data_IF_759625900563
#
_entry.id   IF_759625900563
#
_cell.length_a   1.000
_cell.length_b   1.000
_cell.length_c   1.000
_cell.angle_alpha   90.00
_cell.angle_beta   90.00
_cell.angle_gamma   90.00
#
_symmetry.space_group_name_H-M   'P 1'
#
loop_
_entity.id
_entity.type
_entity.pdbx_description
1 polymer ?
#
# COMPACT_ATOMS: atom_id res chain seq x y z
N UNK A 1 -6.27 6.61 14.19
CA UNK A 1 -6.37 7.56 12.53
C UNK A 1 -7.81 6.40 12.32
N UNK A 2 -8.48 6.75 11.74
CA UNK A 2 -9.94 5.78 11.25
C UNK A 2 -9.76 5.71 9.78
N UNK A 3 -10.24 4.30 9.40
CA UNK A 3 -10.35 3.34 8.31
C UNK A 3 -12.29 3.62 8.24
N UNK A 4 -12.79 4.00 7.21
CA UNK A 4 -14.22 3.96 6.69
C UNK A 4 -14.04 3.02 5.49
N UNK A 5 -14.79 2.40 5.24
CA UNK A 5 -15.12 1.22 4.26
C UNK A 5 -16.20 1.22 3.51
N UNK A 6 -16.66 1.76 2.36
CA UNK A 6 -17.98 1.53 1.51
C UNK A 6 -17.69 0.31 0.75
N UNK A 7 -18.39 -0.58 1.00
CA UNK A 7 -18.51 -1.80 0.21
C UNK A 7 -19.77 -2.49 0.15
N UNK A 8 -19.56 -3.33 -0.97
CA UNK A 8 -20.60 -4.95 -1.17
C UNK A 8 -20.46 -6.03 -0.47
N UNK A 9 -19.25 -6.38 0.29
CA UNK A 9 -18.59 -7.23 0.78
C UNK A 9 -17.81 -6.93 2.12
N UNK A 10 -18.08 -6.66 3.06
CA UNK A 10 -17.93 -6.33 4.16
C UNK A 10 -17.27 -7.24 5.28
N UNK A 11 -17.72 -8.32 4.86
CA UNK A 11 -17.02 -9.70 5.93
C UNK A 11 -15.77 -10.07 5.04
N UNK A 12 -15.25 -9.71 3.67
CA UNK A 12 -13.91 -9.42 3.14
C UNK A 12 -12.89 -9.27 3.94
N UNK A 13 -13.31 -7.61 4.40
CA UNK A 13 -12.49 -6.69 4.24
C UNK A 13 -12.53 -6.75 6.09
N UNK A 14 -13.40 -7.08 6.51
CA UNK A 14 -12.91 -7.44 8.22
C UNK A 14 -12.52 -9.02 8.30
N UNK A 15 -12.43 -10.00 8.11
CA UNK A 15 -11.68 -11.03 7.89
C UNK A 15 -10.58 -10.69 7.80
N UNK A 16 -10.35 -10.20 6.58
CA UNK A 16 -8.87 -9.89 6.03
C UNK A 16 -7.81 -8.73 7.23
N UNK A 17 -8.23 -7.88 7.36
CA UNK A 17 -7.69 -7.30 8.36
C UNK A 17 -7.55 -7.36 10.05
N UNK A 18 -8.80 -7.56 10.68
CA UNK A 18 -8.83 -7.73 11.94
C UNK A 18 -8.03 -9.21 12.35
N UNK A 19 -7.19 -9.20 11.29
CA UNK A 19 -5.82 -10.41 12.17
C UNK A 19 -4.64 -10.04 12.19
N UNK A 20 -3.71 -10.58 12.51
CA UNK A 20 -2.00 -10.25 13.05
C UNK A 20 -1.59 -8.95 13.67
N UNK A 21 -0.96 -8.45 12.76
CA UNK A 21 -0.90 -6.98 13.19
C UNK A 21 -1.81 -5.74 12.99
N UNK A 22 -2.52 -5.83 12.37
CA UNK A 22 -3.32 -4.87 12.19
C UNK A 22 -4.61 -5.27 12.87
N UNK A 23 -5.13 -6.68 13.48
CA UNK A 23 -5.77 -6.69 14.14
C UNK A 23 -5.27 -6.44 15.74
N UNK A 24 -3.89 -6.18 16.11
CA UNK A 24 -3.59 -6.11 17.27
C UNK A 24 -3.24 -4.32 17.39
N UNK A 25 -3.39 -3.88 16.26
CA UNK A 25 -3.19 -2.37 16.14
C UNK A 25 -4.84 -1.90 16.50
N UNK A 26 -5.66 -2.46 16.15
CA UNK A 26 -7.07 -2.29 16.03
C UNK A 26 -7.61 -2.46 17.59
N UNK A 27 -7.24 -3.55 17.94
CA UNK A 27 -7.36 -3.84 19.41
C UNK A 27 -7.03 -2.80 20.43
N UNK A 28 -5.64 -2.13 20.35
CA UNK A 28 -5.06 -1.42 20.56
C UNK A 28 -5.50 0.14 20.59
N UNK A 29 -6.05 0.37 19.65
CA UNK A 29 -7.38 1.60 19.47
C UNK A 29 -6.01 2.99 18.77
N UNK A 30 -4.79 2.45 17.91
CA UNK A 30 -3.88 2.88 17.44
C UNK A 30 -4.67 3.41 15.60
N UNK A 31 -5.68 2.40 15.48
CA UNK A 31 -6.21 2.33 14.28
C UNK A 31 -7.62 2.00 14.73
N UNK A 32 -8.71 2.12 13.79
CA UNK A 32 -10.06 1.54 14.26
C UNK A 32 -10.19 1.69 12.35
N UNK A 33 -11.26 0.42 12.13
CA UNK A 33 -11.78 -0.09 10.81
C UNK A 33 -13.41 -0.05 11.17
N UNK A 34 -13.70 0.56 10.42
CA UNK A 34 -15.65 0.72 10.05
C UNK A 34 -15.87 -0.08 9.00
N UNK A 35 -16.39 -0.72 8.65
CA UNK A 35 -16.94 -0.82 7.34
C UNK A 35 -18.06 -1.21 7.09
N UNK A 36 -18.69 -0.65 5.97
CA UNK A 36 -20.54 0.06 5.70
C UNK A 36 -20.85 -0.84 4.38
N UNK A 37 -21.60 -1.83 4.62
CA UNK A 37 -22.10 -2.26 3.64
C UNK A 37 -23.06 -1.25 2.13
N UNK A 38 -23.10 -1.24 1.13
CA UNK A 38 -23.88 0.04 0.72
C UNK A 38 -25.13 -0.64 0.56
N UNK A 39 -25.12 -2.09 0.88
CA UNK A 39 -26.77 -2.41 0.49
C UNK A 39 -27.92 -2.31 1.64
N UNK A 40 -27.37 -1.82 2.57
CA UNK A 40 -27.84 -1.69 4.04
C UNK A 40 -28.85 -0.48 3.30
N UNK A 41 -27.64 0.65 2.83
CA UNK A 41 -28.40 2.24 2.48
C UNK A 41 -29.40 2.28 0.92
N UNK A 42 -29.73 1.03 0.42
CA UNK A 42 -30.60 0.90 -0.76
C UNK A 42 -32.13 1.19 -0.48
N UNK A 43 -33.01 2.03 -0.83
CA UNK A 43 -34.08 2.24 -0.75
C UNK A 43 -35.39 1.23 -1.37
N UNK A 44 -34.78 0.48 -2.15
CA UNK A 44 -35.58 -0.63 -2.58
C UNK A 44 -35.76 -1.66 -2.36
N UNK A 45 -37.29 -2.48 -2.11
CA UNK A 45 -37.50 -3.64 -1.65
C UNK A 45 -36.58 -4.94 -1.63
N UNK A 46 -35.76 -4.68 -2.70
CA UNK A 46 -35.01 -5.95 -3.06
C UNK A 46 -33.30 -5.64 -2.45
N UNK A 47 -32.98 -4.24 -2.14
CA UNK A 47 -31.02 -4.08 -1.60
C UNK A 47 -30.74 -3.83 -2.85
N UNK A 48 -30.93 -3.59 -4.23
CA UNK A 48 -30.08 -3.67 -4.84
C UNK A 48 -29.52 -1.90 -5.31
N UNK A 49 -28.73 -2.08 -5.67
CA UNK A 49 -27.49 -1.16 -5.68
C UNK A 49 -26.47 -1.35 -6.81
N UNK A 50 -27.01 -1.70 -8.04
CA UNK A 50 -26.43 -1.57 -9.35
C UNK A 50 -28.12 -1.42 -10.26
N UNK A 51 -28.19 -1.01 -11.80
CA UNK A 51 -28.40 -0.92 -12.50
C UNK A 51 -28.09 -1.11 -14.12
N UNK A 52 -28.77 -1.14 -15.28
CA UNK A 52 -27.78 -0.93 -16.54
C UNK A 52 -27.17 0.74 -16.72
N UNK A 53 -26.01 -0.03 -17.74
CA UNK A 53 -25.64 1.74 -18.01
C UNK A 53 -26.62 2.19 -19.07
N UNK A 54 -26.74 3.21 -19.50
CA UNK A 54 -26.96 4.20 -20.37
C UNK A 54 -26.28 4.11 -21.38
N UNK A 55 -26.75 4.44 -22.37
CA UNK A 55 -25.89 3.96 -23.35
C UNK A 55 -26.14 2.33 -24.12
N UNK A 56 -26.75 1.41 -23.08
CA UNK A 56 -26.08 0.05 -22.99
C UNK A 56 -24.92 -0.70 -22.90
N UNK A 57 -24.51 -1.61 -23.22
CA UNK A 57 -23.37 -2.67 -22.86
C UNK A 57 -23.93 -3.81 -22.21
N UNK A 58 -22.50 -4.94 -21.67
CA UNK A 58 -22.84 -5.56 -20.97
C UNK A 58 -22.39 -5.46 -19.29
N UNK A 59 -22.82 -6.10 -18.19
CA UNK A 59 -23.01 -5.89 -16.93
C UNK A 59 -23.60 -4.38 -16.27
N UNK A 60 -23.20 -4.67 -15.14
CA UNK A 60 -24.07 -3.34 -14.22
C UNK A 60 -23.34 -2.40 -13.81
N UNK A 61 -23.68 -1.12 -13.55
CA UNK A 61 -23.32 -0.30 -12.89
C UNK A 61 -23.81 0.06 -11.28
N UNK A 62 -22.75 0.32 -10.59
CA UNK A 62 -23.57 0.57 -9.14
C UNK A 62 -23.75 2.13 -8.78
N UNK A 63 -25.13 2.53 -8.40
CA UNK A 63 -25.91 3.61 -8.57
C UNK A 63 -25.65 4.13 -7.23
N UNK A 64 -25.84 5.76 -7.39
CA UNK A 64 -25.23 6.90 -6.69
C UNK A 64 -25.94 7.08 -5.51
N UNK A 65 -27.46 6.81 -5.48
CA UNK A 65 -28.32 6.76 -4.15
C UNK A 65 -27.41 6.31 -2.96
N UNK A 66 -27.32 4.90 -2.73
CA UNK A 66 -27.12 4.00 -2.63
C UNK A 66 -25.86 4.46 -1.85
N UNK A 67 -24.90 4.85 -2.56
CA UNK A 67 -23.27 5.32 -2.07
C UNK A 67 -23.60 6.40 -1.48
N UNK A 68 -24.33 7.04 -2.14
CA UNK A 68 -24.50 8.83 -1.35
C UNK A 68 -24.82 8.46 -0.02
N UNK A 69 -25.97 7.87 0.32
CA UNK A 69 -26.67 8.18 1.71
C UNK A 69 -25.51 7.13 2.54
N UNK A 70 -25.11 6.01 2.12
CA UNK A 70 -23.88 5.44 3.14
C UNK A 70 -22.51 6.52 3.29
N UNK A 71 -22.22 6.90 2.49
CA UNK A 71 -21.26 8.26 2.54
C UNK A 71 -21.56 9.05 3.80
N UNK A 72 -23.03 9.46 3.24
CA UNK A 72 -23.28 10.43 4.52
C UNK A 72 -23.14 10.27 5.66
N UNK A 73 -24.03 8.90 5.69
CA UNK A 73 -23.98 8.43 7.09
C UNK A 73 -22.70 8.13 7.62
N UNK A 74 -21.47 7.94 7.25
CA UNK A 74 -20.23 7.52 7.58
C UNK A 74 -19.83 8.62 8.20
N UNK A 75 -19.57 10.09 7.24
CA UNK A 75 -19.46 11.07 7.62
C UNK A 75 -19.56 12.24 8.31
N UNK A 76 -21.92 11.37 9.06
CA UNK A 76 -22.69 12.38 9.79
C UNK A 76 -21.42 13.18 11.13
N UNK A 77 -21.34 12.38 11.39
CA UNK A 77 -20.39 13.20 12.87
C UNK A 77 -18.62 13.76 12.95
N UNK A 78 -18.25 13.73 11.82
CA UNK A 78 -17.16 14.02 11.22
C UNK A 78 -16.89 15.78 10.97
N UNK A 79 -15.73 16.31 12.10
CA UNK A 79 -15.82 17.53 11.79
C UNK A 79 -15.32 18.55 11.09
N UNK A 80 -14.45 17.47 9.95
CA UNK A 80 -13.79 17.86 8.72
C UNK A 80 -14.02 16.69 7.75
N UNK A 81 -14.33 17.27 6.09
CA UNK A 81 -14.56 16.30 5.12
C UNK A 81 -13.05 15.37 5.01
N UNK A 82 -13.34 14.23 5.27
CA UNK A 82 -12.46 13.26 4.78
C UNK A 82 -12.01 12.90 3.33
N UNK A 83 -10.49 12.61 3.38
CA UNK A 83 -10.51 12.19 1.94
C UNK A 83 -11.27 11.06 1.20
N UNK A 84 -11.60 10.83 0.48
CA UNK A 84 -12.26 9.88 -0.07
C UNK A 84 -11.72 9.21 -1.51
N UNK A 85 -10.89 8.15 -0.67
CA UNK A 85 -10.16 7.37 -2.01
C UNK A 85 -11.53 6.92 -2.58
N UNK A 86 -11.15 6.31 -3.98
CA UNK A 86 -11.72 5.49 -4.89
C UNK A 86 -10.68 4.59 -5.38
N UNK A 87 -10.94 3.16 -5.22
CA UNK A 87 -10.03 2.59 -6.02
C UNK A 87 -10.41 1.70 -7.40
N UNK A 88 -9.24 2.07 -7.85
CA UNK A 88 -9.81 2.40 -9.48
C UNK A 88 -8.58 2.11 -10.28
N UNK A 89 -8.54 1.23 -11.46
CA UNK A 89 -6.80 0.97 -12.66
C UNK A 89 -6.72 2.64 -12.94
N UNK A 90 -7.52 3.22 -13.14
CA UNK A 90 -7.88 5.06 -14.09
C UNK A 90 -7.26 5.73 -12.94
N UNK A 91 -6.86 4.88 -11.96
CA UNK A 91 -6.33 6.76 -10.56
C UNK A 91 -4.60 6.68 -10.91
N UNK A 92 -4.14 7.15 -9.99
CA UNK A 92 -2.61 7.06 -9.84
C UNK A 92 -2.12 5.86 -9.14
N UNK A 93 -0.87 5.37 -9.56
CA UNK A 93 -0.20 4.51 -9.26
C UNK A 93 -0.01 4.68 -7.42
N UNK A 94 -0.10 4.06 -6.74
CA UNK A 94 -0.22 3.99 -5.49
C UNK A 94 1.58 3.49 -4.86
N UNK A 95 1.83 4.34 -4.01
CA UNK A 95 3.40 4.07 -3.79
C UNK A 95 3.51 4.28 -1.79
N UNK A 96 4.98 4.58 -1.22
CA UNK A 96 5.23 4.09 -0.16
C UNK A 96 5.15 6.19 0.16
N UNK A 97 5.29 6.59 -1.03
CA UNK A 97 5.14 8.08 -0.42
C UNK A 97 3.66 8.74 -0.17
N UNK A 98 2.65 8.15 -1.27
CA UNK A 98 1.41 8.27 -1.01
C UNK A 98 1.00 7.38 0.33
N UNK A 99 1.27 6.09 0.59
CA UNK A 99 1.06 5.86 1.85
C UNK A 99 1.18 6.89 3.26
N UNK A 100 2.52 7.58 2.99
CA UNK A 100 2.98 8.30 4.31
C UNK A 100 1.63 9.39 4.57
N UNK A 101 1.25 10.08 2.81
CA UNK A 101 1.03 11.19 2.59
C UNK A 101 -0.78 11.27 4.12
N UNK A 102 -1.33 9.43 3.33
CA UNK A 102 -2.40 9.40 3.59
C UNK A 102 -2.60 9.01 5.10
N UNK A 103 -1.60 8.63 5.69
CA UNK A 103 -1.34 8.41 7.38
C UNK A 103 -1.15 9.71 8.09
N UNK A 104 -1.21 10.88 7.35
CA UNK A 104 -1.66 11.98 8.21
C UNK A 104 -3.05 12.33 8.47
N UNK A 105 -4.14 11.83 7.79
CA UNK A 105 -5.33 11.72 7.96
C UNK A 105 -5.79 11.52 9.31
N UNK A 106 -6.83 11.68 9.70
CA UNK A 106 -7.63 11.71 10.74
C UNK A 106 -8.58 10.66 10.40
N UNK A 107 -9.30 10.71 9.51
CA UNK A 107 -10.08 9.79 8.76
C UNK A 107 -10.14 9.62 7.06
N UNK A 108 -10.00 8.16 6.59
CA UNK A 108 -9.76 7.87 5.48
C UNK A 108 -11.11 7.29 5.14
N UNK A 109 -12.25 7.41 3.77
CA UNK A 109 -13.07 6.88 3.29
C UNK A 109 -12.34 6.12 2.13
N UNK A 110 -12.68 4.74 1.91
CA UNK A 110 -12.52 4.15 0.94
C UNK A 110 -13.62 3.53 0.24
N UNK A 111 -14.15 3.67 -1.09
CA UNK A 111 -14.71 3.64 -2.03
C UNK A 111 -14.46 2.04 -2.51
N UNK A 112 -15.04 0.92 -2.67
CA UNK A 112 -14.82 -0.33 -3.16
C UNK A 112 -16.02 -0.14 -4.74
N UNK A 113 -15.24 -0.20 -6.01
CA UNK A 113 -16.53 -0.23 -7.01
C UNK A 113 -16.83 -1.81 -6.82
N UNK A 114 -17.65 -2.20 -7.52
CA UNK A 114 -17.79 -3.80 -7.99
C UNK A 114 -18.32 -3.61 -10.03
N UNK A 115 -18.86 -4.73 -10.16
CA UNK A 115 -19.38 -4.73 -11.79
C UNK A 115 -18.58 -3.63 -12.79
N UNK A 116 -19.42 -2.71 -13.44
CA UNK A 116 -18.34 -2.08 -14.53
C UNK A 116 -17.83 -1.18 -14.19
N UNK A 117 -18.42 -0.59 -12.62
CA UNK A 117 -17.80 0.42 -12.04
C UNK A 117 -19.18 1.66 -11.15
N UNK A 118 -18.74 2.59 -11.30
CA UNK A 118 -19.94 3.54 -10.11
C UNK A 118 -20.21 4.65 -10.96
N UNK A 119 -21.31 5.25 -10.82
CA UNK A 119 -21.99 6.23 -11.49
C UNK A 119 -21.11 7.39 -11.38
N UNK A 120 -20.60 8.10 -12.27
CA UNK A 120 -19.57 9.25 -12.05
C UNK A 120 -20.20 10.07 -11.87
N UNK A 121 -21.46 10.40 -11.21
CA UNK A 121 -22.21 11.93 -11.02
C UNK A 121 -21.63 11.77 -8.93
N UNK A 122 -21.57 10.37 -8.76
CA UNK A 122 -21.11 10.10 -7.24
C UNK A 122 -19.62 10.45 -7.05
N UNK A 123 -18.63 9.70 -7.92
CA UNK A 123 -17.25 9.77 -7.58
C UNK A 123 -17.45 11.40 -8.31
N UNK A 124 -17.86 12.07 -8.84
CA UNK A 124 -17.49 13.55 -8.81
C UNK A 124 -18.04 14.49 -7.64
N UNK A 125 -19.00 13.80 -6.70
CA UNK A 125 -19.10 14.37 -5.85
C UNK A 125 -18.85 14.18 -4.58
N UNK A 126 -18.02 13.01 -4.13
CA UNK A 126 -17.35 12.59 -2.59
C UNK A 126 -16.26 12.63 -3.31
N UNK A 127 -15.69 11.80 -4.32
CA UNK A 127 -14.03 11.02 -4.57
C UNK A 127 -13.07 12.14 -4.61
N UNK A 128 -11.92 12.23 -3.40
CA UNK A 128 -10.81 13.16 -3.91
C UNK A 128 -10.06 12.61 -4.84
N UNK A 129 -9.92 11.34 -4.39
CA UNK A 129 -8.55 10.83 -5.43
C UNK A 129 -9.01 9.23 -5.92
N UNK A 130 -8.52 9.23 -6.91
CA UNK A 130 -8.84 8.38 -7.80
C UNK A 130 -7.16 7.29 -7.46
N UNK A 131 -7.24 6.33 -7.20
CA UNK A 131 -6.00 5.22 -6.70
C UNK A 131 -5.80 4.08 -7.23
N UNK A 132 -5.04 3.55 -7.81
CA UNK A 132 -4.93 2.24 -8.32
C UNK A 132 -3.61 1.37 -7.71
N UNK A 133 -3.39 0.33 -7.71
CA UNK A 133 -2.79 -0.80 -7.33
C UNK A 133 -1.59 -1.46 -8.48
N UNK A 134 -1.72 -1.10 -9.49
CA UNK A 134 -1.10 -1.45 -10.80
C UNK A 134 -2.14 -1.56 -11.98
N UNK A 135 -1.06 -1.91 -13.18
CA UNK A 135 -2.07 -2.16 -14.23
C UNK A 135 -2.68 -3.19 -14.46
N UNK A 136 -3.65 -3.55 -13.95
CA UNK A 136 -4.63 -4.71 -14.23
C UNK A 136 -5.80 -4.86 -13.37
N UNK A 137 -6.73 -5.60 -13.59
CA UNK A 137 -7.96 -5.37 -13.61
C UNK A 137 -8.67 -6.52 -12.53
N UNK A 138 -8.91 -6.35 -11.36
CA UNK A 138 -9.26 -7.57 -10.41
C UNK A 138 -11.08 -7.13 -10.70
N UNK A 139 -11.47 -8.12 -9.51
CA UNK A 139 -12.92 -8.36 -9.75
C UNK A 139 -13.91 -7.33 -8.67
N UNK A 140 -13.47 -6.64 -7.80
CA UNK A 140 -13.72 -5.22 -7.30
C UNK A 140 -12.40 -4.47 -6.34
N UNK A 141 -12.99 -3.25 -5.42
CA UNK A 141 -11.92 -2.68 -5.21
C UNK A 141 -11.56 -3.16 -3.74
N UNK A 142 -12.04 -3.99 -3.14
CA UNK A 142 -11.84 -4.86 -1.76
C UNK A 142 -10.31 -5.00 -1.18
N UNK A 143 -9.75 -5.76 -2.61
CA UNK A 143 -8.63 -6.28 -2.22
C UNK A 143 -7.49 -5.13 -2.11
N UNK A 144 -7.47 -4.38 -3.32
CA UNK A 144 -6.52 -3.18 -3.14
C UNK A 144 -6.57 -2.04 -2.35
N UNK A 145 -8.14 -1.87 -1.62
CA UNK A 145 -8.63 -1.03 -0.59
C UNK A 145 -7.69 -1.86 0.76
N UNK A 146 -7.67 -3.10 1.08
CA UNK A 146 -7.28 -4.12 2.12
C UNK A 146 -5.56 -3.94 2.03
N UNK A 147 -5.15 -3.67 0.90
CA UNK A 147 -3.43 -3.44 0.53
C UNK A 147 -3.15 -2.11 0.96
N UNK A 148 -3.92 -1.30 0.52
CA UNK A 148 -3.25 0.04 0.72
C UNK A 148 -3.41 1.07 2.46
N UNK A 149 -5.02 -0.71 2.80
CA UNK A 149 -5.18 -0.10 4.53
C UNK A 149 -4.09 -0.33 4.75
N UNK A 150 -3.27 -1.81 4.54
CA UNK A 150 -2.25 -2.05 5.81
C UNK A 150 -1.23 -1.40 5.13
N UNK A 151 -0.27 -0.91 3.99
CA UNK A 151 0.55 -0.11 4.13
C UNK A 151 0.78 1.11 4.98
N UNK A 152 -0.75 1.87 4.83
CA UNK A 152 -1.16 2.93 5.19
C UNK A 152 -0.65 2.88 6.82
N UNK A 153 -1.16 1.94 7.76
CA UNK A 153 -1.31 1.39 8.81
C UNK A 153 0.16 1.56 9.71
N UNK A 154 0.85 0.83 8.44
CA UNK A 154 2.20 0.60 9.04
C UNK A 154 3.15 1.86 9.63
N UNK A 155 2.59 3.07 8.61
CA UNK A 155 2.83 4.66 9.33
C UNK A 155 2.08 5.41 9.90
N UNK A 156 1.22 4.54 10.61
CA UNK A 156 0.42 5.09 12.08
C UNK A 156 1.76 4.77 13.26
N UNK A 157 1.62 5.49 13.80
CA UNK A 157 2.59 5.13 15.51
C UNK A 157 1.70 4.15 16.08
N UNK A 158 2.85 3.46 16.96
CA UNK A 158 2.01 2.22 17.59
C UNK A 158 1.40 1.09 16.89
N UNK A 159 1.38 1.07 15.35
CA UNK A 159 1.16 -0.13 14.75
C UNK A 159 2.00 -1.24 14.64
N UNK A 160 3.19 -0.54 14.45
CA UNK A 160 4.66 -1.44 14.15
C UNK A 160 5.34 -1.98 15.78
N UNK A 161 5.39 -2.64 16.20
CA UNK A 161 6.29 -3.00 17.82
C UNK A 161 7.43 -2.49 17.58
N UNK A 162 8.39 -2.21 16.75
CA UNK A 162 9.25 -1.53 16.71
C UNK A 162 9.55 -0.06 15.60
N UNK A 163 9.38 0.78 15.73
CA UNK A 163 9.49 2.04 14.77
C UNK A 163 10.47 2.29 14.32
N UNK A 164 11.84 1.93 14.75
CA UNK A 164 12.90 1.55 13.40
C UNK A 164 12.67 0.57 12.53
N UNK A 165 11.82 -0.01 12.47
CA UNK A 165 11.73 -1.42 11.65
C UNK A 165 11.41 -0.40 10.30
N UNK A 166 10.36 0.63 9.89
CA UNK A 166 10.12 1.47 9.33
C UNK A 166 10.63 2.63 8.90
N UNK A 167 12.00 2.66 8.97
CA UNK A 167 13.01 3.39 8.70
C UNK A 167 14.07 2.44 8.06
N UNK A 168 14.30 0.98 7.73
CA UNK A 168 14.85 0.37 7.37
C UNK A 168 14.59 -0.41 5.95
N UNK A 169 13.20 -0.45 5.93
CA UNK A 169 12.72 -1.08 4.97
C UNK A 169 12.25 -0.59 3.45
N UNK A 170 11.98 -1.31 2.71
CA UNK A 170 12.42 -0.53 1.12
C UNK A 170 11.64 0.55 1.15
N UNK A 171 12.29 1.30 0.15
CA UNK A 171 10.97 3.03 -0.49
C UNK A 171 11.66 3.85 0.64
N UNK A 172 12.35 3.55 2.25
CA UNK A 172 12.25 4.57 3.00
C UNK A 172 12.93 5.98 2.22
N UNK A 173 14.34 5.72 1.85
CA UNK A 173 15.09 5.88 1.23
C UNK A 173 15.15 6.26 -0.16
N UNK A 174 14.48 5.45 -1.04
CA UNK A 174 14.65 5.03 -2.38
C UNK A 174 15.50 3.91 -2.54
N UNK A 175 16.11 2.90 -1.73
CA UNK A 175 16.56 2.02 -2.17
C UNK A 175 15.35 0.57 -1.19
N UNK A 176 15.96 -0.27 -1.89
CA UNK A 176 15.82 -1.89 -1.32
C UNK A 176 16.57 -2.33 -0.38
N UNK A 177 15.47 -2.71 0.88
CA UNK A 177 16.10 -3.43 1.85
C UNK A 177 16.89 -4.41 0.95
N UNK A 178 18.51 -4.39 2.15
CA UNK A 178 19.30 -5.30 2.33
C UNK A 178 19.02 -6.42 2.55
N UNK A 179 19.79 -7.91 2.25
CA UNK A 179 19.43 -9.49 2.66
C UNK A 179 19.68 -9.75 3.55
N UNK A 180 18.08 -9.94 4.41
CA UNK A 180 18.25 -10.64 5.57
C UNK A 180 18.56 -12.13 5.72
N UNK A 181 19.22 -12.47 6.90
CA UNK A 181 19.77 -14.04 7.51
C UNK A 181 19.20 -14.30 9.01
N UNK A 182 19.09 -15.45 8.76
CA UNK A 182 18.99 -16.15 10.23
C UNK A 182 19.31 -17.20 10.29
N UNK A 183 19.35 -18.30 11.56
CA UNK A 183 19.95 -19.50 12.05
C UNK A 183 19.12 -20.35 11.07
N UNK A 184 19.75 -21.54 10.87
CA UNK A 184 21.60 -21.78 11.18
C UNK A 184 22.56 -20.57 10.38
N UNK A 185 23.47 -20.81 10.98
CA UNK A 185 24.64 -20.00 10.07
C UNK A 185 25.15 -20.81 8.81
N UNK A 186 24.94 -21.75 8.47
CA UNK A 186 25.18 -22.64 7.65
C UNK A 186 23.70 -23.27 7.15
N UNK A 187 23.55 -23.30 5.88
CA UNK A 187 22.09 -23.95 5.56
C UNK A 187 22.89 -23.92 3.91
N UNK A 188 22.77 -25.46 4.46
CA UNK A 188 23.42 -26.46 2.96
C UNK A 188 24.60 -26.03 2.13
N UNK A 189 25.77 -25.62 3.04
CA UNK A 189 26.85 -25.15 2.44
C UNK A 189 26.68 -23.52 2.25
N UNK A 190 25.88 -23.31 2.43
CA UNK A 190 25.50 -21.54 2.08
C UNK A 190 25.60 -21.08 3.43
N UNK A 191 26.59 -20.18 3.68
CA UNK A 191 27.02 -19.07 5.23
C UNK A 191 26.27 -17.90 5.45
N UNK A 192 26.25 -17.56 6.39
CA UNK A 192 25.70 -16.35 6.67
C UNK A 192 26.88 -15.63 6.38
N UNK A 193 27.26 -14.11 6.11
CA UNK A 193 28.35 -13.16 5.91
C UNK A 193 29.04 -13.19 7.10
N UNK A 194 30.63 -13.31 7.42
CA UNK A 194 31.19 -13.35 8.31
C UNK A 194 30.84 -11.87 8.85
N UNK A 195 30.76 -11.00 8.15
CA UNK A 195 30.46 -9.40 8.97
C UNK A 195 29.32 -9.70 9.65
N UNK A 196 28.28 -10.32 9.32
CA UNK A 196 26.76 -10.34 10.62
C UNK A 196 27.09 -11.04 11.90
N UNK A 197 28.19 -11.75 11.69
CA UNK A 197 28.61 -12.78 12.89
C UNK A 197 29.40 -11.86 13.79
N UNK A 198 30.42 -10.95 13.14
CA UNK A 198 31.28 -10.05 14.35
C UNK A 198 31.09 -9.36 14.98
N UNK A 199 29.63 -8.88 15.29
CA UNK A 199 29.58 -7.67 16.27
C UNK A 199 30.25 -6.76 16.56
N UNK A 200 30.98 -6.13 14.88
CA UNK A 200 30.73 -4.89 14.87
C UNK A 200 29.95 -4.20 14.14
N UNK A 201 29.20 -3.51 14.73
CA UNK A 201 27.73 -2.65 14.59
C UNK A 201 28.05 -1.13 12.91
N UNK A 202 28.87 -0.86 13.30
CA UNK A 202 29.38 0.03 11.73
C UNK A 202 29.77 -0.86 10.79
N UNK A 203 30.65 -1.49 10.87
CA UNK A 203 30.76 -2.35 9.85
C UNK A 203 29.65 -3.61 9.02
N UNK A 204 28.75 -3.73 9.86
CA UNK A 204 26.98 -4.61 9.91
C UNK A 204 26.44 -3.31 8.92
N UNK A 205 26.42 -2.16 9.57
CA UNK A 205 25.64 -1.07 8.53
C UNK A 205 26.03 -0.84 7.57
N UNK A 206 27.63 -0.47 7.11
CA UNK A 206 27.86 -0.42 6.36
C UNK A 206 28.02 -1.36 5.07
N UNK A 207 27.73 -2.77 5.97
CA UNK A 207 27.71 -3.65 4.44
C UNK A 207 26.10 -3.84 4.18
N UNK A 208 24.86 -3.68 5.18
CA UNK A 208 23.78 -3.47 4.69
C UNK A 208 23.45 -2.69 3.78
N UNK A 209 24.06 -0.85 4.05
CA UNK A 209 24.51 -0.10 3.08
C UNK A 209 24.32 -0.48 1.55
N UNK A 210 25.58 -1.13 1.56
CA UNK A 210 26.48 -1.92 0.11
C UNK A 210 25.65 -2.47 -0.23
N UNK A 211 24.88 -3.67 0.56
CA UNK A 211 24.04 -4.75 0.01
C UNK A 211 22.77 -4.13 -0.34
N UNK A 212 21.54 -2.81 0.19
CA UNK A 212 20.59 -1.79 -0.24
C UNK A 212 20.94 -1.41 -1.77
N UNK A 213 22.48 -0.65 -1.96
CA UNK A 213 22.49 -0.77 -3.30
C UNK A 213 22.51 -1.45 -4.12
N UNK A 214 23.31 -2.78 -4.28
CA UNK A 214 23.55 -3.33 -4.98
C UNK A 214 22.17 -4.01 -5.41
N UNK A 215 21.51 -4.68 -4.42
CA UNK A 215 20.05 -5.25 -4.81
C UNK A 215 19.31 -4.46 -5.39
N UNK A 216 19.49 -3.27 -5.15
CA UNK A 216 18.73 -2.09 -5.71
C UNK A 216 19.16 -2.08 -7.49
N UNK A 217 20.39 -1.89 -7.51
CA UNK A 217 20.71 -1.58 -9.07
C UNK A 217 20.68 -3.45 -9.60
N UNK A 218 20.32 -4.24 -9.10
CA UNK A 218 20.06 -5.40 -9.59
C UNK A 218 18.66 -5.96 -10.26
N UNK A 219 17.59 -5.11 -9.50
CA UNK A 219 16.33 -5.39 -9.04
C UNK A 219 15.70 -4.20 -9.98
N UNK A 220 16.02 -3.16 -9.34
CA UNK A 220 15.19 -1.97 -9.22
C UNK A 220 15.44 -0.59 -9.73
N UNK A 221 16.56 -0.98 -10.54
CA UNK A 221 18.03 0.57 -10.54
C UNK A 221 16.94 1.59 -11.26
N UNK A 222 15.32 1.52 -11.90
CA UNK A 222 14.96 2.95 -11.75
C UNK A 222 14.76 3.43 -10.87
N UNK A 223 14.76 3.47 -9.21
CA UNK A 223 14.79 3.21 -7.89
C UNK A 223 16.29 4.38 -7.99
N UNK A 224 17.10 4.03 -8.28
CA UNK A 224 18.30 4.87 -8.01
C UNK A 224 18.58 6.35 -8.60
N UNK A 225 17.42 6.90 -9.08
CA UNK A 225 17.61 7.97 -9.90
C UNK A 225 17.28 8.83 -8.98
N UNK A 226 16.25 8.52 -7.76
CA UNK A 226 15.72 9.71 -6.79
C UNK A 226 16.24 8.67 -5.31
N UNK A 227 17.44 7.92 -5.38
CA UNK A 227 18.10 7.16 -3.99
C UNK A 227 18.72 8.64 -3.01
N UNK A 228 18.61 8.50 -1.90
CA UNK A 228 19.22 9.98 -0.67
C UNK A 228 20.64 9.16 -0.77
N UNK A 229 21.57 9.26 -1.86
CA UNK A 229 22.73 8.79 -1.74
C UNK A 229 23.82 9.72 -0.97
N UNK A 230 24.90 8.84 0.03
CA UNK A 230 25.60 10.33 0.17
C UNK A 230 26.92 9.66 -0.92
N UNK A 231 28.08 10.67 -1.18
CA UNK A 231 28.95 11.14 -1.65
C UNK A 231 30.18 9.96 -2.08
N UNK A 232 29.92 9.33 -0.57
CA UNK A 232 31.02 7.93 -1.03
C UNK A 232 29.86 6.30 -1.53
N UNK A 233 28.70 6.73 -0.85
CA UNK A 233 28.00 6.08 -1.64
C UNK A 233 27.60 6.00 -3.36
N UNK A 234 27.46 7.04 -3.84
CA UNK A 234 27.32 7.01 -5.22
C UNK A 234 28.84 7.04 -6.34
N UNK A 235 29.84 6.77 -5.44
CA UNK A 235 31.15 6.42 -5.88
C UNK A 235 31.24 4.91 -5.55
N UNK A 236 30.51 4.23 -5.06
CA UNK A 236 30.37 2.86 -4.57
C UNK A 236 29.90 2.48 -5.53
N UNK A 237 28.16 3.04 -5.82
CA UNK A 237 27.58 2.77 -7.42
C UNK A 237 28.19 2.82 -8.49
N UNK A 238 28.76 3.77 -8.86
CA UNK A 238 29.97 4.09 -9.99
C UNK A 238 30.83 3.13 -10.24
N UNK A 239 31.62 2.41 -9.27
CA UNK A 239 32.33 1.23 -8.85
C UNK A 239 31.35 -0.12 -9.34
N UNK A 240 30.47 0.11 -9.29
CA UNK A 240 29.61 -1.27 -9.62
C UNK A 240 29.30 -1.41 -10.91
N UNK A 241 29.06 0.18 -11.29
CA UNK A 241 28.32 -0.04 -12.80
C UNK A 241 29.33 -0.16 -13.42
N UNK A 242 30.57 0.04 -13.28
CA UNK A 242 31.88 0.05 -14.11
C UNK A 242 32.48 -1.44 -14.19
N UNK A 243 32.48 -2.16 -12.91
CA UNK A 243 32.40 -3.95 -13.33
C UNK A 243 31.12 -4.34 -14.17
N UNK A 244 29.98 -4.14 -13.89
CA UNK A 244 29.09 -4.99 -14.82
C UNK A 244 29.73 -4.88 -16.19
N UNK A 245 30.37 -3.39 -16.74
CA UNK A 245 30.00 -3.33 -18.14
C UNK A 245 31.38 -3.64 -18.53
N UNK A 246 32.63 -4.01 -17.62
CA UNK A 246 33.73 -4.65 -18.03
C UNK A 246 32.68 -6.14 -18.32
N UNK A 247 32.56 -6.49 -17.47
CA UNK A 247 32.07 -8.00 -17.41
C UNK A 247 31.43 -8.44 -18.51
N UNK A 248 30.39 -7.19 -18.82
CA UNK A 248 29.30 -7.49 -20.16
C UNK A 248 30.36 -7.58 -21.47
N UNK A 249 31.30 -6.63 -21.32
CA UNK A 249 32.52 -6.73 -22.89
C UNK A 249 34.04 -8.04 -22.81
N UNK A 250 33.33 -8.60 -21.23
CA UNK A 250 34.54 -10.15 -22.03
C UNK A 250 33.22 -11.23 -22.12
N UNK A 251 32.16 -11.15 -22.26
CA UNK A 251 31.32 -12.00 -22.41
C UNK A 251 31.23 -12.11 -23.83
N UNK A 252 31.71 -11.32 -24.79
CA UNK A 252 30.71 -10.87 -26.32
C UNK A 252 31.98 -11.42 -27.35
#
# INVERSE_FOLDING_TARGET
MNFHVLTLFPEMIEQGLNTSILGRAIAAGHISLNVTNIRDYAENKHCRVDDYPYGGGAGMVMQPGPIDRAYQAVTAEMEEKPRVIYVTPQGKVFDQSMAREFAKEKNLVFLCGHYEGVDERILDKIVTDHVSIGDYVLTGGELPAMVMIDAISRMVPGVLTNDESGEIESFHDGLLEYPQYTRPVDYEGRMVPEVLLSGHHANVEKWRRERSIERTLERRPDLLEHANLTKKERVFLEKLLQKITVSKEENI
#
